data_IF_794872058634
#
_entry.id   IF_794872058634
#
_cell.length_a   1.000
_cell.length_b   1.000
_cell.length_c   1.000
_cell.angle_alpha   90.00
_cell.angle_beta   90.00
_cell.angle_gamma   90.00
#
_symmetry.space_group_name_H-M   'P 1'
#
loop_
_entity.id
_entity.type
_entity.pdbx_description
1 polymer ?
#
# COMPACT_ATOMS: atom_id res chain seq x y z
N UNK A 1 -0.93 8.95 -9.85
CA UNK A 1 -0.85 8.20 -11.23
C UNK A 1 -1.50 6.46 -10.19
N UNK A 2 -0.67 6.07 -9.36
CA UNK A 2 -0.81 4.93 -8.44
C UNK A 2 -2.63 4.56 -7.88
N UNK A 3 -3.36 5.86 -7.15
CA UNK A 3 -4.36 5.91 -7.54
C UNK A 3 -5.98 5.42 -8.60
N UNK A 4 -5.09 5.93 -9.43
CA UNK A 4 -6.31 5.37 -11.24
C UNK A 4 -5.73 3.83 -11.37
N UNK A 5 -4.63 3.23 -10.81
CA UNK A 5 -4.47 2.04 -11.31
C UNK A 5 -5.23 1.32 -10.04
N UNK A 6 -5.04 1.39 -9.24
CA UNK A 6 -5.53 0.85 -8.09
C UNK A 6 -7.19 0.68 -8.28
N UNK A 7 -7.41 2.42 -8.57
CA UNK A 7 -9.06 2.19 -9.25
C UNK A 7 -9.80 1.36 -9.75
N UNK A 8 -9.01 0.99 -11.06
CA UNK A 8 -9.29 0.27 -12.18
C UNK A 8 -9.40 -0.50 -11.90
N UNK A 9 -8.37 -1.59 -11.06
CA UNK A 9 -7.60 -2.84 -10.84
C UNK A 9 -9.19 -3.33 -9.85
N UNK A 10 -9.54 -2.50 -9.01
CA UNK A 10 -10.37 -3.04 -8.54
C UNK A 10 -11.77 -2.99 -9.06
N UNK A 11 -12.33 -2.02 -9.88
CA UNK A 11 -13.14 -1.92 -10.90
C UNK A 11 -13.26 -2.47 -11.81
N UNK A 12 -12.45 -3.52 -12.24
CA UNK A 12 -12.45 -4.30 -13.34
C UNK A 12 -12.69 -5.89 -13.01
N UNK A 13 -13.05 -5.93 -11.23
CA UNK A 13 -13.07 -7.10 -10.58
C UNK A 13 -12.30 -8.19 -10.85
N UNK A 14 -11.06 -7.74 -11.38
CA UNK A 14 -9.85 -8.96 -10.50
C UNK A 14 -9.90 -9.21 -9.44
N UNK A 15 -9.69 -7.85 -8.91
CA UNK A 15 -9.07 -8.41 -7.46
C UNK A 15 -10.17 -7.96 -6.25
N UNK A 16 -11.50 -8.62 -5.89
CA UNK A 16 -12.35 -8.97 -4.76
C UNK A 16 -11.92 -9.73 -3.70
N UNK A 17 -12.67 -9.48 -2.93
CA UNK A 17 -12.92 -10.20 -1.54
C UNK A 17 -13.59 -9.31 -0.38
N UNK A 18 -13.75 -10.34 0.59
CA UNK A 18 -13.68 -9.69 2.09
C UNK A 18 -12.60 -8.82 2.79
N UNK A 19 -11.70 -8.95 2.86
CA UNK A 19 -10.65 -8.90 3.66
C UNK A 19 -9.64 -8.19 3.03
N UNK A 20 -9.04 -7.00 3.23
CA UNK A 20 -7.99 -6.03 2.63
C UNK A 20 -7.11 -5.85 4.12
N UNK A 21 -5.78 -6.39 3.97
CA UNK A 21 -4.63 -5.48 4.22
C UNK A 21 -4.19 -4.54 3.34
N UNK A 22 -3.75 -3.62 4.07
CA UNK A 22 -2.99 -2.36 3.54
C UNK A 22 -1.91 -2.12 4.10
N UNK A 23 -0.61 -2.15 3.41
CA UNK A 23 0.73 -1.88 3.96
C UNK A 23 1.32 -0.51 3.35
N UNK A 24 1.46 0.46 3.29
CA UNK A 24 1.57 1.71 2.44
C UNK A 24 2.31 2.16 3.56
N UNK A 25 3.63 2.91 3.07
CA UNK A 25 4.22 3.73 3.63
C UNK A 25 4.03 5.29 3.62
N UNK A 26 2.61 5.30 4.00
CA UNK A 26 2.20 6.74 4.33
C UNK A 26 1.28 7.15 5.83
N UNK A 27 1.27 7.48 6.74
CA UNK A 27 0.07 7.57 7.43
C UNK A 27 -1.19 8.32 6.37
N UNK A 28 -1.12 8.32 5.08
CA UNK A 28 -2.41 8.82 4.47
C UNK A 28 -3.17 7.79 4.25
N UNK A 29 -4.50 7.55 4.01
CA UNK A 29 -5.68 6.74 4.05
C UNK A 29 -5.73 6.86 2.16
N UNK A 30 -4.57 7.38 1.79
CA UNK A 30 -5.48 7.71 0.26
C UNK A 30 -5.55 6.13 -0.95
N UNK A 31 -4.77 5.17 -0.79
CA UNK A 31 -4.98 3.93 -1.53
C UNK A 31 -6.58 3.25 -1.09
N UNK A 32 -6.94 3.22 -0.30
CA UNK A 32 -8.01 2.48 0.70
C UNK A 32 -9.15 2.92 -0.13
N UNK A 33 -8.97 4.12 -0.09
CA UNK A 33 -10.37 5.32 -0.18
C UNK A 33 -10.99 4.27 -1.66
N UNK A 34 -10.42 3.83 -2.69
CA UNK A 34 -10.77 2.82 -4.17
C UNK A 34 -11.50 1.90 -3.21
N UNK A 35 -10.45 1.20 -2.91
CA UNK A 35 -10.91 -0.31 -1.96
C UNK A 35 -12.41 -0.50 -0.99
N UNK A 36 -12.52 0.23 -0.37
CA UNK A 36 -13.62 0.75 0.33
C UNK A 36 -15.10 0.15 -0.13
N UNK A 37 -14.79 0.22 -1.64
CA UNK A 37 -16.26 -0.26 -2.59
C UNK A 37 -16.03 -1.65 -2.80
N UNK A 38 -15.15 -2.15 -2.56
CA UNK A 38 -14.98 -4.03 -3.19
C UNK A 38 -14.63 -4.84 -1.71
N UNK A 39 -14.11 -4.39 -0.23
CA UNK A 39 -13.53 -5.17 0.42
C UNK A 39 -14.76 -4.42 1.41
N UNK A 40 -15.25 -5.61 2.86
CA UNK A 40 -16.12 -5.06 3.35
C UNK A 40 -15.28 -4.60 5.24
N UNK A 41 -13.74 -5.52 5.07
CA UNK A 41 -12.86 -5.52 6.27
C UNK A 41 -11.73 -4.96 5.21
N UNK A 42 -11.24 -3.56 5.81
CA UNK A 42 -9.64 -3.36 5.58
C UNK A 42 -9.22 -3.23 6.91
N UNK A 43 -8.01 -3.94 7.35
CA UNK A 43 -7.14 -3.25 7.98
C UNK A 43 -5.26 -3.16 7.38
N UNK A 44 -5.92 -2.09 8.35
CA UNK A 44 -4.31 -0.88 8.15
C UNK A 44 -2.98 -1.73 9.10
N UNK A 45 -1.97 -1.82 8.27
CA UNK A 45 -0.98 -1.93 9.03
C UNK A 45 0.08 -0.96 8.98
N UNK A 46 0.55 -0.16 9.82
CA UNK A 46 0.90 0.67 10.24
C UNK A 46 2.90 0.48 10.87
N UNK A 47 3.54 1.16 10.45
CA UNK A 47 5.28 1.74 10.68
C UNK A 47 5.67 1.94 12.37
N UNK A 48 4.85 3.39 12.65
CA UNK A 48 5.13 3.21 13.47
C UNK A 48 3.58 4.59 14.52
N UNK A 49 4.11 4.72 15.50
CA UNK A 49 2.98 5.32 16.22
C UNK A 49 2.26 6.79 15.61
N UNK A 50 3.18 7.53 15.53
CA UNK A 50 3.46 8.78 14.60
C UNK A 50 1.65 8.13 12.88
N UNK A 51 2.29 7.52 12.54
CA UNK A 51 1.31 6.79 11.48
C UNK A 51 0.15 6.33 11.53
N UNK A 52 0.06 5.71 12.91
CA UNK A 52 -0.68 5.11 13.57
C UNK A 52 -1.87 6.19 13.86
N UNK A 53 -1.14 7.12 14.85
CA UNK A 53 -1.80 8.32 15.36
C UNK A 53 -2.96 8.92 14.50
N UNK A 54 -2.08 9.43 13.46
CA UNK A 54 -2.50 9.94 12.32
C UNK A 54 -3.93 9.25 11.11
N UNK A 55 -3.48 8.06 11.11
CA UNK A 55 -4.43 7.14 10.95
C UNK A 55 -5.40 7.13 11.63
N UNK A 56 -5.93 6.72 12.94
CA UNK A 56 -7.24 6.97 13.83
C UNK A 56 -7.39 8.77 14.25
N UNK A 57 -6.82 9.71 13.58
CA UNK A 57 -7.07 11.10 13.96
C UNK A 57 -8.10 11.31 12.62
N UNK A 58 -7.72 10.93 11.42
CA UNK A 58 -8.50 10.43 10.29
C UNK A 58 -9.83 9.94 10.27
N UNK A 59 -9.68 8.11 10.94
CA UNK A 59 -10.94 8.08 11.36
C UNK A 59 -11.84 8.27 12.17
N UNK A 60 -11.56 8.75 13.15
CA UNK A 60 -12.57 9.14 13.94
C UNK A 60 -12.86 10.75 13.96
N UNK A 61 -12.18 11.46 12.86
CA UNK A 61 -12.38 12.63 12.63
C UNK A 61 -12.19 13.93 13.62
N UNK A 62 -11.12 13.20 14.19
CA UNK A 62 -10.83 14.52 15.20
C UNK A 62 -9.75 16.04 14.55
N UNK A 63 -9.84 16.93 15.38
CA UNK A 63 -9.07 18.07 15.13
C UNK A 63 -7.79 17.97 14.65
N UNK A 64 -7.41 18.23 13.72
CA UNK A 64 -6.15 18.41 12.84
C UNK A 64 -6.14 16.88 12.02
N UNK A 65 -6.73 16.18 11.65
CA UNK A 65 -7.03 14.88 10.89
C UNK A 65 -6.48 15.66 9.37
N UNK A 66 -5.87 14.72 8.83
CA UNK A 66 -4.93 14.66 6.95
C UNK A 66 -6.58 15.21 6.68
N UNK A 67 -6.28 16.44 5.76
CA UNK A 67 -7.78 16.17 4.68
C UNK A 67 -7.36 15.39 3.25
N UNK A 68 -8.16 14.59 3.19
CA UNK A 68 -8.02 13.64 1.91
C UNK A 68 -9.13 13.87 1.21
N UNK A 69 -10.20 14.91 1.24
CA UNK A 69 -11.48 15.19 0.12
C UNK A 69 -11.09 15.51 -1.07
N UNK A 70 -9.50 16.22 -1.10
CA UNK A 70 -9.59 16.47 -2.95
C UNK A 70 -9.27 14.96 -3.18
N UNK A 71 -8.70 14.52 -3.01
CA UNK A 71 -8.46 13.05 -3.25
C UNK A 71 -9.67 11.77 -3.35
N UNK A 72 -10.02 11.99 -2.34
CA UNK A 72 -11.62 11.29 -2.44
C UNK A 72 -12.59 12.24 -3.38
N UNK A 73 -12.42 13.60 -4.04
CA UNK A 73 -13.45 13.70 -4.70
C UNK A 73 -12.62 13.73 -6.13
N UNK A 74 -11.22 13.64 -6.40
CA UNK A 74 -10.86 12.67 -7.69
C UNK A 74 -11.27 11.62 -7.95
N UNK A 75 -11.46 10.52 -6.81
CA UNK A 75 -11.97 9.27 -7.02
C UNK A 75 -12.92 8.71 -7.12
N UNK A 76 -13.69 9.86 -6.75
CA UNK A 76 -15.20 9.89 -6.72
C UNK A 76 -15.06 9.95 -8.82
N UNK A 77 -14.87 11.05 -8.87
CA UNK A 77 -14.75 12.30 -10.34
C UNK A 77 -14.49 10.93 -11.58
N UNK A 78 -13.84 9.71 -11.41
CA UNK A 78 -13.68 8.64 -11.88
C UNK A 78 -14.85 7.73 -11.96
N UNK A 79 -15.48 8.05 -10.94
CA UNK A 79 -17.16 6.86 -11.42
C UNK A 79 -18.28 8.27 -12.12
N UNK A 80 -17.74 9.23 -12.00
CA UNK A 80 -18.49 10.76 -12.38
C UNK A 80 -19.45 11.25 -11.34
N UNK A 81 -19.01 10.89 -9.88
CA UNK A 81 -19.79 10.86 -8.95
C UNK A 81 -18.76 12.31 -8.09
N UNK A 82 -18.25 12.76 -8.23
CA UNK A 82 -17.14 13.73 -7.48
C UNK A 82 -18.07 14.05 -6.45
N UNK A 83 -19.02 14.79 -6.24
CA UNK A 83 -20.12 15.64 -5.24
C UNK A 83 -20.26 14.66 -4.30
N UNK A 84 -20.36 12.67 -4.46
CA UNK A 84 -20.10 11.81 -3.65
C UNK A 84 -19.12 11.46 -2.62
N UNK A 85 -18.09 12.62 -2.44
CA UNK A 85 -16.61 12.29 -1.70
C UNK A 85 -16.95 12.23 0.22
N UNK A 86 -18.32 12.41 0.10
CA UNK A 86 -17.98 12.68 2.30
C UNK A 86 -18.86 11.34 2.62
N UNK A 87 -19.66 10.92 1.16
CA UNK A 87 -20.00 9.32 1.46
C UNK A 87 -19.18 8.08 1.22
N UNK A 88 -18.48 8.66 0.56
CA UNK A 88 -17.10 7.89 -0.22
C UNK A 88 -16.33 7.68 0.97
N UNK A 89 -15.88 8.61 1.90
CA UNK A 89 -14.72 8.56 3.34
C UNK A 89 -15.62 8.09 4.45
N UNK A 90 -16.69 8.46 4.49
CA UNK A 90 -17.54 7.29 5.51
C UNK A 90 -17.58 5.93 5.19
N UNK A 91 -17.96 5.88 3.95
CA UNK A 91 -17.64 4.49 3.50
C UNK A 91 -16.77 4.02 4.31
N UNK A 92 -15.42 4.46 3.77
CA UNK A 92 -14.17 3.73 3.99
C UNK A 92 -14.07 3.66 5.49
N UNK A 93 -14.01 4.55 6.25
CA UNK A 93 -14.21 4.56 7.59
C UNK A 93 -14.94 3.50 8.50
N UNK A 94 -16.02 3.39 8.12
CA UNK A 94 -16.82 2.17 8.33
C UNK A 94 -15.89 0.69 8.07
N UNK A 95 -15.60 0.81 7.05
CA UNK A 95 -14.97 -0.51 6.53
C UNK A 95 -13.68 -0.71 7.01
N UNK A 96 -12.54 0.18 7.23
CA UNK A 96 -11.79 0.39 7.91
C UNK A 96 -11.78 -0.49 9.79
N UNK A 97 -11.59 -1.82 9.74
CA UNK A 97 -11.91 -2.59 11.19
C UNK A 97 -10.74 -2.77 12.06
N UNK A 98 -9.69 -2.58 11.70
CA UNK A 98 -8.20 -2.52 12.68
C UNK A 98 -7.06 -2.09 11.98
N UNK A 99 -6.41 -0.56 13.28
CA UNK A 99 -5.37 -0.14 12.54
C UNK A 99 -4.04 -0.86 13.21
N UNK A 100 -3.07 -1.54 13.08
CA UNK A 100 -2.22 -2.53 14.06
C UNK A 100 -0.99 -2.18 13.31
N UNK A 101 -0.02 -1.86 14.58
CA UNK A 101 1.52 -1.41 13.98
C UNK A 101 2.39 -3.10 13.57
N UNK A 102 3.26 -2.54 12.71
CA UNK A 102 3.56 -3.58 11.51
C UNK A 102 5.19 -3.06 11.97
N UNK A 103 6.01 -4.07 12.87
CA UNK A 103 6.89 -3.68 13.69
C UNK A 103 8.47 -4.78 13.30
N UNK A 104 9.07 -4.13 12.24
CA UNK A 104 10.17 -4.54 11.47
C UNK A 104 11.17 -5.40 12.52
N UNK A 105 11.50 -4.74 13.53
CA UNK A 105 12.16 -5.03 14.35
C UNK A 105 11.89 -6.29 15.02
N UNK A 106 10.88 -7.04 14.90
CA UNK A 106 10.30 -8.48 15.85
C UNK A 106 10.45 -9.43 14.69
N UNK A 107 11.17 -10.24 15.04
CA UNK A 107 10.90 -11.97 14.58
C UNK A 107 9.30 -11.86 13.60
N UNK A 108 8.44 -11.74 14.85
CA UNK A 108 6.94 -11.21 13.90
C UNK A 108 6.31 -10.07 14.23
N UNK A 109 6.58 -9.41 13.00
CA UNK A 109 5.90 -8.09 12.76
C UNK A 109 4.60 -7.27 13.41
N UNK A 110 3.53 -8.58 14.38
CA UNK A 110 2.33 -8.36 14.33
C UNK A 110 2.75 -8.68 16.21
N UNK A 111 3.34 -9.29 16.62
CA UNK A 111 3.60 -9.48 17.79
C UNK A 111 2.92 -10.49 18.15
N UNK A 112 2.02 -10.10 19.15
CA UNK A 112 0.90 -11.48 19.77
C UNK A 112 -0.27 -11.09 19.09
N UNK A 113 -0.62 -10.15 17.90
CA UNK A 113 -2.01 -10.04 17.21
C UNK A 113 -1.61 -11.02 16.12
N UNK A 114 -3.03 -11.74 16.09
CA UNK A 114 -3.45 -12.21 15.07
C UNK A 114 -4.21 -11.70 14.32
N UNK A 115 -3.74 -11.61 12.94
CA UNK A 115 -4.84 -10.95 11.88
C UNK A 115 -5.92 -12.04 11.53
N UNK A 116 -6.96 -11.98 10.24
CA UNK A 116 -7.40 -13.21 9.43
C UNK A 116 -6.53 -12.97 8.36
N UNK A 117 -6.68 -14.08 7.64
CA UNK A 117 -6.00 -14.00 6.36
C UNK A 117 -6.53 -13.55 5.44
N UNK A 118 -5.81 -12.41 4.03
CA UNK A 118 -6.89 -11.63 3.22
C UNK A 118 -6.57 -12.33 2.13
N UNK A 119 -7.94 -12.08 1.64
CA UNK A 119 -8.18 -12.09 0.18
C UNK A 119 -7.25 -11.23 -1.01
N UNK A 120 -6.74 -9.66 -0.56
CA UNK A 120 -6.08 -9.07 -1.01
C UNK A 120 -4.95 -8.39 0.27
N UNK A 121 -3.70 -8.26 -0.44
CA UNK A 121 -2.77 -7.49 0.19
C UNK A 121 -2.35 -6.13 -0.97
N UNK A 122 -2.44 -4.72 -0.11
CA UNK A 122 -2.15 -3.98 -1.03
C UNK A 122 -1.16 -3.35 -0.15
N UNK A 123 0.41 -2.65 -1.15
CA UNK A 123 1.56 -2.79 -0.03
C UNK A 123 2.52 -1.36 -1.21
N UNK A 124 2.28 -0.88 -1.41
CA UNK A 124 2.78 1.04 -1.83
C UNK A 124 4.31 1.22 -1.45
N UNK A 125 5.51 1.52 -2.13
CA UNK A 125 6.59 2.39 -1.02
C UNK A 125 7.19 1.93 -0.21
N UNK A 126 6.31 0.89 0.34
CA UNK A 126 7.33 0.18 1.84
C UNK A 126 8.44 -0.82 1.74
N UNK A 127 8.50 -1.57 0.81
CA UNK A 127 9.13 -2.82 1.23
C UNK A 127 11.46 -1.86 0.89
N UNK A 128 10.98 -0.87 -0.38
CA UNK A 128 12.31 -0.40 -0.33
C UNK A 128 12.46 0.66 0.71
N UNK A 129 11.94 1.08 1.45
CA UNK A 129 12.18 1.94 2.13
C UNK A 129 12.48 1.76 4.08
N UNK A 130 12.13 0.39 3.58
CA UNK A 130 12.50 -0.47 5.36
C UNK A 130 13.80 -1.51 4.91
N UNK A 131 14.15 -2.15 4.02
CA UNK A 131 14.83 -3.10 3.48
C UNK A 131 16.17 -2.41 3.87
N UNK A 132 17.50 -2.95 4.81
CA UNK A 132 18.29 -2.41 4.70
C UNK A 132 19.40 -3.27 3.47
N UNK A 133 18.57 -4.32 3.02
CA UNK A 133 19.63 -5.65 1.94
C UNK A 133 18.51 -6.04 1.29
N UNK A 134 18.86 -6.65 -0.05
CA UNK A 134 17.83 -7.57 -0.78
C UNK A 134 17.42 -8.43 0.01
N UNK A 135 17.84 -9.61 0.93
CA UNK A 135 17.76 -10.64 1.96
C UNK A 135 16.11 -9.89 2.90
N UNK A 136 16.62 -8.99 3.46
CA UNK A 136 15.43 -8.43 4.51
C UNK A 136 14.45 -7.98 3.73
N UNK A 137 14.36 -7.52 2.31
CA UNK A 137 13.45 -7.66 1.88
C UNK A 137 12.65 -8.26 0.92
N UNK A 138 13.19 -9.51 0.71
CA UNK A 138 12.54 -10.76 0.47
C UNK A 138 12.07 -11.45 2.08
N UNK A 139 12.61 -11.23 3.28
CA UNK A 139 12.13 -12.09 4.09
C UNK A 139 10.75 -11.30 4.53
N UNK A 140 11.08 -9.98 4.50
CA UNK A 140 9.69 -8.95 4.61
C UNK A 140 8.54 -8.80 4.08
N UNK A 141 8.81 -9.93 2.63
CA UNK A 141 7.94 -9.58 1.39
C UNK A 141 7.15 -11.45 1.84
N UNK A 142 7.74 -12.51 2.18
CA UNK A 142 7.51 -13.45 2.56
C UNK A 142 6.39 -13.05 4.11
N UNK A 143 6.92 -12.57 5.47
CA UNK A 143 6.04 -12.56 5.88
C UNK A 143 4.74 -11.57 6.11
N UNK A 144 5.02 -10.71 4.97
CA UNK A 144 3.57 -10.35 4.55
C UNK A 144 2.89 -10.98 3.68
N UNK A 145 3.42 -11.80 2.98
CA UNK A 145 2.63 -12.64 2.07
C UNK A 145 2.20 -14.25 3.25
N UNK A 146 2.50 -14.35 4.06
CA UNK A 146 2.16 -15.04 4.91
C UNK A 146 0.60 -15.02 5.46
N UNK A 147 0.32 -13.52 5.95
CA UNK A 147 -1.09 -13.24 5.66
C UNK A 147 -2.54 -13.43 4.37
N UNK A 148 -1.77 -13.57 3.44
CA UNK A 148 -2.53 -13.95 2.23
C UNK A 148 -3.59 -15.24 1.86
N UNK A 149 -4.46 -15.35 1.57
CA UNK A 149 -5.16 -16.38 1.70
C UNK A 149 -4.53 -16.97 0.14
N UNK A 150 -4.47 -18.33 0.35
CA UNK A 150 -3.93 -19.18 -0.96
C UNK A 150 -4.97 -18.78 -2.33
N UNK A 151 -4.59 -18.37 -3.29
CA UNK A 151 -5.17 -18.14 -4.41
C UNK A 151 -6.02 -16.28 -4.17
N UNK A 152 -5.24 -15.68 -2.86
CA UNK A 152 -5.73 -14.29 -2.91
C UNK A 152 -4.84 -13.61 -4.07
N UNK A 153 -4.50 -12.42 -3.75
CA UNK A 153 -4.04 -11.04 -4.41
C UNK A 153 -3.30 -10.45 -3.35
N UNK A 154 -1.90 -9.95 -4.33
CA UNK A 154 -1.03 -9.23 -4.08
C UNK A 154 -0.77 -8.07 -4.90
N UNK A 155 -1.11 -7.21 -4.21
CA UNK A 155 -1.22 -5.62 -5.19
C UNK A 155 -0.04 -5.03 -4.84
N UNK A 156 0.89 -4.84 -5.72
CA UNK A 156 2.18 -4.14 -5.16
C UNK A 156 2.62 -3.06 -6.14
N UNK A 157 3.08 -1.59 -5.79
CA UNK A 157 3.43 -0.20 -6.13
C UNK A 157 4.97 -0.04 -5.68
N UNK A 158 5.68 -0.40 -6.62
CA UNK A 158 7.31 -0.25 -6.15
C UNK A 158 8.18 0.85 -7.02
N UNK A 159 8.89 1.73 -6.32
CA UNK A 159 10.02 2.24 -7.08
C UNK A 159 11.39 1.49 -7.50
N UNK A 160 11.66 1.46 -8.84
CA UNK A 160 12.58 1.35 -9.29
C UNK A 160 14.21 2.30 -9.35
N UNK A 161 14.98 1.59 -8.96
CA UNK A 161 16.47 2.46 -8.92
C UNK A 161 16.36 3.52 -8.06
N UNK A 162 15.20 3.34 -7.20
CA UNK A 162 15.38 4.50 -6.36
C UNK A 162 16.71 4.40 -5.26
N UNK A 163 17.35 5.83 -4.59
CA UNK A 163 18.35 5.70 -3.91
C UNK A 163 18.27 6.43 -2.43
N UNK A 164 17.56 6.95 -2.58
CA UNK A 164 16.53 8.13 -1.54
C UNK A 164 15.54 8.34 -1.85
N UNK A 165 15.35 8.96 -1.08
CA UNK A 165 14.05 10.17 -0.77
C UNK A 165 14.31 11.17 0.66
N UNK A 166 13.06 12.39 0.27
CA UNK A 166 13.18 13.10 1.06
C UNK A 166 11.98 13.42 2.25
N UNK A 167 12.12 13.72 3.30
CA UNK A 167 10.63 14.05 4.37
C UNK A 167 11.07 15.49 4.93
N UNK A 168 10.55 16.77 3.96
CA UNK A 168 11.03 17.72 4.77
C UNK A 168 12.78 18.03 3.72
N UNK A 169 13.34 18.38 5.33
CA UNK A 169 14.88 18.61 4.87
C UNK A 169 15.70 17.56 5.00
N UNK A 170 15.49 16.52 5.45
CA UNK A 170 15.50 15.10 5.84
C UNK A 170 15.92 14.17 4.41
N UNK A 171 17.09 13.79 4.51
CA UNK A 171 17.42 12.76 3.37
C UNK A 171 17.45 11.57 3.95
N UNK A 172 16.56 10.28 3.53
CA UNK A 172 16.36 9.23 3.88
C UNK A 172 17.37 8.00 2.56
N UNK A 173 18.10 6.80 2.93
CA UNK A 173 18.15 5.84 1.51
C UNK A 173 17.16 5.53 1.66
N UNK A 174 17.17 4.79 0.57
CA UNK A 174 16.16 3.56 0.22
C UNK A 174 16.97 2.49 -0.19
N UNK A 175 16.47 1.29 -0.62
CA UNK A 175 17.18 0.09 -1.33
C UNK A 175 16.97 -0.03 -2.52
N UNK A 176 17.64 0.51 -3.35
CA UNK A 176 17.95 0.10 -4.84
C UNK A 176 17.82 -0.62 -5.24
N UNK A 177 17.40 -1.29 -6.38
CA UNK A 177 16.99 -2.28 -7.06
C UNK A 177 16.28 -2.12 -8.49
N UNK A 178 16.41 -3.35 -9.37
CA UNK A 178 15.81 -3.11 -10.71
C UNK A 178 14.74 -4.35 -10.78
N UNK A 179 13.98 -3.79 -11.65
CA UNK A 179 12.59 -4.74 -12.03
C UNK A 179 12.85 -5.96 -12.10
N UNK A 180 14.07 -6.76 -12.35
CA UNK A 180 14.24 -7.91 -12.48
C UNK A 180 14.22 -8.40 -10.96
N UNK A 181 14.75 -8.18 -10.05
CA UNK A 181 14.83 -7.85 -9.10
C UNK A 181 13.34 -8.26 -8.17
N UNK A 182 12.84 -7.41 -8.12
CA UNK A 182 11.32 -7.90 -7.69
C UNK A 182 10.64 -8.73 -8.12
N UNK A 183 10.61 -9.02 -9.00
CA UNK A 183 10.16 -10.32 -10.23
C UNK A 183 10.55 -11.00 -9.38
N UNK A 184 11.73 -11.57 -9.81
CA UNK A 184 12.53 -12.88 -8.89
C UNK A 184 12.25 -12.82 -7.44
N UNK A 185 12.09 -11.55 -6.40
CA UNK A 185 11.78 -11.76 -5.45
C UNK A 185 10.25 -12.51 -5.07
N UNK A 186 9.14 -11.88 -5.89
CA UNK A 186 7.89 -12.45 -5.85
C UNK A 186 7.70 -13.64 -6.08
N UNK A 187 8.45 -14.37 -7.34
CA UNK A 187 8.39 -16.07 -7.71
C UNK A 187 9.05 -16.30 -6.19
N UNK A 188 10.09 -16.08 -5.48
CA UNK A 188 10.70 -16.61 -4.65
C UNK A 188 10.05 -17.05 -2.80
N UNK A 189 9.05 -15.67 -3.44
CA UNK A 189 8.08 -15.79 -2.22
C UNK A 189 6.48 -16.39 -2.47
N UNK A 190 6.91 -16.97 -3.37
CA UNK A 190 5.29 -17.98 -3.64
C UNK A 190 4.39 -17.20 -4.53
N UNK A 191 4.47 -16.01 -5.46
CA UNK A 191 3.79 -15.36 -5.98
C UNK A 191 3.79 -15.65 -7.79
N UNK A 192 2.86 -15.81 -8.22
CA UNK A 192 3.02 -15.48 -9.75
C UNK A 192 2.12 -14.42 -10.12
N UNK A 193 2.90 -13.76 -11.02
CA UNK A 193 2.87 -12.52 -11.30
C UNK A 193 1.68 -12.82 -12.63
N UNK A 194 0.59 -12.01 -12.11
CA UNK A 194 -0.78 -11.85 -13.04
C UNK A 194 -0.27 -10.73 -14.30
N UNK A 195 0.45 -9.47 -13.41
CA UNK A 195 0.12 -8.29 -14.80
C UNK A 195 1.74 -7.88 -14.05
N UNK A 196 2.22 -6.95 -14.70
CA UNK A 196 2.83 -6.00 -14.24
C UNK A 196 3.10 -4.46 -15.43
N UNK A 197 3.14 -3.75 -14.88
CA UNK A 197 3.18 -2.07 -15.79
C UNK A 197 3.99 -1.32 -15.35
N UNK A 198 5.29 -0.99 -16.04
CA UNK A 198 6.56 0.27 -15.73
C UNK A 198 6.19 1.46 -16.32
N UNK A 199 6.18 2.75 -15.44
CA UNK A 199 6.47 3.85 -16.14
C UNK A 199 7.42 4.74 -15.64
N UNK A 200 8.27 5.15 -16.74
CA UNK A 200 9.43 5.50 -16.23
C UNK A 200 8.98 6.90 -15.63
N UNK A 201 9.73 7.78 -14.67
CA UNK A 201 9.46 8.90 -14.68
C UNK A 201 10.16 9.85 -15.64
N UNK A 202 8.84 11.33 -16.15
CA UNK A 202 9.07 12.33 -16.66
C UNK A 202 9.85 13.35 -16.12
N UNK A 203 10.02 13.40 -14.67
CA UNK A 203 10.35 14.61 -14.75
C UNK A 203 11.77 14.26 -13.22
N UNK A 204 12.79 14.80 -13.28
CA UNK A 204 13.87 14.87 -12.30
C UNK A 204 13.12 15.49 -11.06
N UNK A 205 13.54 15.18 -10.07
CA UNK A 205 12.97 15.37 -8.57
C UNK A 205 14.19 15.61 -7.66
N UNK A 206 14.35 16.62 -6.74
CA UNK A 206 15.27 16.68 -5.63
C UNK A 206 15.19 16.21 -4.92
N UNK A 207 13.92 15.64 -4.69
CA UNK A 207 12.97 14.83 -3.37
C UNK A 207 13.12 13.45 -3.64
N UNK A 208 13.51 12.74 -4.65
CA UNK A 208 14.07 11.56 -4.92
C UNK A 208 14.15 11.17 -6.16
N UNK A 209 15.37 10.37 -6.43
CA UNK A 209 16.68 9.81 -7.70
C UNK A 209 15.54 8.31 -8.73
N UNK A 210 14.67 8.02 -8.09
CA UNK A 210 14.07 7.10 -8.84
C UNK A 210 13.77 7.34 -10.42
N UNK A 211 14.03 6.10 -10.81
CA UNK A 211 13.79 5.88 -12.57
C UNK A 211 12.61 5.34 -13.12
N UNK A 212 11.97 4.76 -12.31
CA UNK A 212 10.56 4.07 -12.29
C UNK A 212 9.78 3.77 -11.46
N UNK A 213 8.14 3.34 -11.58
CA UNK A 213 7.56 3.05 -10.94
C UNK A 213 7.17 2.08 -11.91
N UNK A 214 6.90 0.57 -10.83
CA UNK A 214 6.42 -0.56 -11.21
C UNK A 214 4.76 -1.19 -10.41
N UNK A 215 4.01 -1.23 -11.35
CA UNK A 215 2.68 -2.17 -10.67
C UNK A 215 2.81 -3.76 -11.00
N UNK A 216 2.42 -4.24 -9.93
CA UNK A 216 2.42 -5.66 -9.98
C UNK A 216 1.48 -5.98 -9.29
N UNK A 217 0.31 -6.70 -9.85
CA UNK A 217 -0.55 -7.56 -9.36
C UNK A 217 -0.28 -9.29 -9.68
N UNK A 218 -0.42 -9.96 -8.62
CA UNK A 218 0.22 -11.11 -8.19
C UNK A 218 -0.87 -11.93 -7.61
N UNK A 219 -0.57 -13.51 -7.67
CA UNK A 219 -1.80 -14.39 -7.01
C UNK A 219 -0.85 -15.17 -6.36
N UNK A 220 -1.38 -15.45 -4.91
CA UNK A 220 0.07 -16.43 -4.48
C UNK A 220 -0.79 -18.14 -4.22
#
# INVERSE_FOLDING_TARGET
>A
YSCVILYSLFDSGLVKGDTLIDLTASSACQLILAAAEYFDNIILLKLCESDEREAQKWLHKEPGAIDHSHLTTFICGLKGKSTEWKKQEEKTRRTIKQIVKWDITNENPLGEVVLPQADCIVTTYYLEVVSKDHDMYINLLKKLLSHLKIGGHLVMVAVINISYYMVGQHKFAALKYNEDFIQKALMEAGCSILSSDTHKSKFESPLCDYESIAHFVCRK
#
